data_IF_239093241187
#
_entry.id   IF_239093241187
#
_cell.length_a   1.000
_cell.length_b   1.000
_cell.length_c   1.000
_cell.angle_alpha   90.00
_cell.angle_beta   90.00
_cell.angle_gamma   90.00
#
_symmetry.space_group_name_H-M   'P 1'
#
loop_
_entity.id
_entity.type
_entity.pdbx_description
1 polymer ?
#
# COMPACT_ATOMS: atom_id res chain seq x y z
N UNK A 1 -64.11 -13.01 13.88
CA UNK A 1 -63.22 -13.67 13.17
C UNK A 1 -62.48 -12.48 12.42
N UNK A 2 -62.56 -11.44 12.44
CA UNK A 2 -61.98 -10.53 11.40
C UNK A 2 -60.73 -10.12 12.03
N UNK A 3 -60.96 -9.42 13.42
CA UNK A 3 -59.87 -9.42 14.02
C UNK A 3 -58.25 -9.75 14.34
N UNK A 4 -59.00 -11.44 14.17
CA UNK A 4 -57.56 -12.17 14.87
C UNK A 4 -57.22 -11.98 13.36
N UNK A 5 -57.81 -12.31 11.85
CA UNK A 5 -56.98 -12.15 10.89
C UNK A 5 -56.00 -10.64 10.61
N UNK A 6 -56.36 -9.96 11.34
CA UNK A 6 -55.88 -8.42 10.76
C UNK A 6 -54.54 -8.68 11.98
N UNK A 7 -54.56 -9.17 13.05
CA UNK A 7 -53.71 -9.59 13.95
C UNK A 7 -51.88 -10.35 13.00
N UNK A 8 -52.91 -11.11 12.87
CA UNK A 8 -51.85 -12.42 11.76
C UNK A 8 -51.10 -11.92 11.37
N UNK A 9 -51.82 -11.43 10.14
CA UNK A 9 -51.31 -10.66 8.87
C UNK A 9 -50.58 -9.45 9.26
N UNK A 10 -50.62 -8.43 10.34
CA UNK A 10 -50.13 -7.67 10.98
C UNK A 10 -48.59 -8.14 11.38
N UNK A 11 -48.66 -9.47 12.17
CA UNK A 11 -47.86 -10.22 12.62
C UNK A 11 -46.82 -10.81 11.26
N UNK A 12 -47.34 -11.21 10.12
CA UNK A 12 -46.49 -11.53 9.08
C UNK A 12 -45.92 -10.73 8.42
N UNK A 13 -46.19 -9.51 8.35
CA UNK A 13 -45.43 -8.42 7.96
C UNK A 13 -44.37 -8.54 8.66
N UNK A 14 -44.13 -7.76 10.03
CA UNK A 14 -43.07 -7.52 10.48
C UNK A 14 -42.23 -8.40 10.57
N UNK A 15 -43.04 -10.32 9.85
CA UNK A 15 -41.66 -10.99 10.00
C UNK A 15 -40.83 -11.00 8.78
N UNK A 16 -41.50 -10.88 7.74
CA UNK A 16 -41.25 -10.31 6.52
C UNK A 16 -40.35 -8.99 6.47
N UNK A 17 -40.79 -8.36 7.23
CA UNK A 17 -39.76 -6.54 7.55
C UNK A 17 -38.38 -7.24 7.91
N UNK A 18 -38.43 -8.09 8.69
CA UNK A 18 -37.15 -8.10 9.81
C UNK A 18 -36.47 -9.35 8.74
N UNK A 19 -37.10 -10.14 8.16
CA UNK A 19 -36.12 -11.11 7.05
C UNK A 19 -35.63 -10.50 6.57
N UNK A 20 -36.30 -9.70 5.46
CA UNK A 20 -35.61 -8.14 4.02
C UNK A 20 -34.10 -7.78 5.07
N UNK A 21 -34.76 -7.04 6.26
CA UNK A 21 -33.70 -6.60 6.96
C UNK A 21 -32.03 -6.92 7.15
N UNK A 22 -32.68 -8.63 8.06
CA UNK A 22 -31.38 -9.17 8.21
C UNK A 22 -30.81 -9.63 6.69
N UNK A 23 -31.78 -10.02 5.49
CA UNK A 23 -30.60 -10.27 4.47
C UNK A 23 -29.58 -9.04 4.20
N UNK A 24 -30.18 -7.89 4.09
CA UNK A 24 -29.57 -6.45 3.62
C UNK A 24 -28.13 -6.28 4.99
N UNK A 25 -28.60 -6.21 5.99
CA UNK A 25 -27.41 -6.51 6.90
C UNK A 25 -26.33 -7.87 6.78
N UNK A 26 -26.91 -8.71 6.36
CA UNK A 26 -25.90 -10.15 6.16
C UNK A 26 -25.06 -9.18 4.41
N UNK A 27 -25.97 -8.69 4.06
CA UNK A 27 -25.48 -8.62 2.18
C UNK A 27 -24.22 -7.62 2.68
N UNK A 28 -24.57 -6.28 3.09
CA UNK A 28 -23.84 -5.55 3.90
C UNK A 28 -22.25 -5.69 4.50
N UNK A 29 -22.63 -7.03 5.18
CA UNK A 29 -21.25 -7.51 5.88
C UNK A 29 -20.31 -8.73 5.13
N UNK A 30 -20.90 -9.16 4.25
CA UNK A 30 -20.51 -9.78 3.12
C UNK A 30 -19.66 -8.33 2.19
N UNK A 31 -20.29 -7.45 2.05
CA UNK A 31 -19.43 -6.36 1.37
C UNK A 31 -18.36 -5.80 1.71
N UNK A 32 -18.07 -5.78 3.03
CA UNK A 32 -16.94 -5.27 3.93
C UNK A 32 -15.39 -6.30 4.30
N UNK A 33 -16.12 -7.64 3.78
CA UNK A 33 -14.65 -7.96 4.26
C UNK A 33 -14.51 -8.95 2.18
N UNK A 34 -14.83 -8.72 1.60
CA UNK A 34 -14.56 -8.95 -0.19
C UNK A 34 -13.61 -8.67 -0.68
N UNK A 35 -12.70 -9.10 -1.37
CA UNK A 35 -11.58 -8.75 -1.94
C UNK A 35 -12.37 -7.94 -3.39
N UNK A 36 -10.97 -6.77 -3.86
CA UNK A 36 -11.38 -6.08 -5.08
C UNK A 36 -10.44 -5.36 -5.83
N UNK A 37 -10.42 -5.52 -6.95
CA UNK A 37 -9.49 -4.83 -7.82
C UNK A 37 -10.09 -3.81 -8.68
N UNK A 38 -9.09 -2.04 -8.45
CA UNK A 38 -9.54 -0.98 -9.20
C UNK A 38 -8.46 -1.28 -10.31
N UNK A 39 -9.23 -1.23 -11.61
CA UNK A 39 -8.41 -1.02 -12.96
C UNK A 39 -8.02 0.26 -12.81
N UNK A 40 -7.26 0.93 -14.30
CA UNK A 40 -6.52 1.75 -14.55
C UNK A 40 -7.77 2.91 -14.52
N UNK A 41 -8.80 2.45 -15.34
CA UNK A 41 -9.45 2.90 -15.55
C UNK A 41 -10.81 3.59 -14.58
N UNK A 42 -10.09 3.06 -13.71
CA UNK A 42 -11.29 3.54 -12.01
C UNK A 42 -12.84 2.41 -11.93
N UNK A 43 -12.65 1.91 -12.77
CA UNK A 43 -13.52 0.40 -12.85
C UNK A 43 -13.70 -0.61 -11.30
N UNK A 44 -14.13 -1.05 -10.56
CA UNK A 44 -13.90 -2.11 -9.86
C UNK A 44 -14.64 -3.35 -9.73
N UNK A 45 -13.48 -4.66 -9.84
CA UNK A 45 -13.66 -5.70 -9.57
C UNK A 45 -13.49 -6.61 -8.47
N UNK A 46 -15.32 -6.85 -8.05
CA UNK A 46 -14.87 -7.64 -6.46
C UNK A 46 -14.98 -9.13 -6.87
N UNK A 47 -14.59 -9.85 -5.77
CA UNK A 47 -14.31 -11.54 -6.01
C UNK A 47 -13.44 -12.01 -5.05
N UNK A 48 -12.80 -12.70 -5.26
CA UNK A 48 -11.58 -13.46 -4.79
C UNK A 48 -10.31 -13.25 -4.82
N UNK A 49 -9.18 -12.23 -4.22
CA UNK A 49 -7.94 -12.35 -4.76
C UNK A 49 -6.99 -14.08 -4.37
N UNK A 50 -7.15 -14.80 -5.08
CA UNK A 50 -6.09 -15.62 -5.03
C UNK A 50 -4.79 -15.89 -4.68
N UNK A 51 -4.18 -14.65 -5.50
CA UNK A 51 -2.51 -14.31 -5.38
C UNK A 51 -2.62 -13.21 -5.69
N UNK A 52 -1.12 -12.43 -5.08
CA UNK A 52 -0.43 -10.98 -5.94
C UNK A 52 1.23 -12.05 -5.83
N UNK A 53 1.41 -11.56 -7.00
CA UNK A 53 3.03 -11.70 -7.44
C UNK A 53 3.56 -10.34 -7.84
N UNK A 54 4.83 -10.60 -7.57
CA UNK A 54 5.03 -8.69 -8.31
C UNK A 54 4.93 -8.45 -9.92
N UNK A 55 4.95 -9.89 -10.79
CA UNK A 55 4.19 -9.71 -11.93
C UNK A 55 2.47 -9.95 -12.36
N UNK A 56 2.20 -10.55 -11.46
CA UNK A 56 0.95 -10.96 -11.80
C UNK A 56 0.00 -11.32 -10.62
N UNK A 57 -1.11 -10.87 -10.34
CA UNK A 57 -2.64 -11.05 -10.10
C UNK A 57 -3.17 -12.14 -10.20
N UNK A 58 -3.88 -13.04 -9.34
CA UNK A 58 -4.55 -13.87 -10.12
C UNK A 58 -5.77 -13.47 -9.16
N UNK A 59 -7.04 -13.71 -9.66
CA UNK A 59 -8.59 -13.74 -9.06
C UNK A 59 -9.38 -14.67 -9.66
N UNK A 60 -10.23 -14.81 -9.07
CA UNK A 60 -11.40 -16.04 -8.89
C UNK A 60 -12.90 -15.71 -8.39
N UNK A 61 -13.90 -15.70 -9.36
CA UNK A 61 -15.14 -15.63 -8.75
C UNK A 61 -15.76 -17.54 -9.21
N UNK A 62 -15.79 -18.25 -8.37
CA UNK A 62 -16.83 -19.64 -8.40
C UNK A 62 -15.59 -20.09 -9.35
N UNK A 63 -16.23 -20.70 -10.74
CA UNK A 63 -15.17 -21.88 -11.82
C UNK A 63 -14.47 -20.81 -12.47
N UNK A 64 -14.86 -19.19 -12.28
CA UNK A 64 -14.12 -18.16 -13.08
C UNK A 64 -12.54 -18.02 -12.98
N UNK A 65 -11.56 -17.82 -13.11
CA UNK A 65 -10.43 -17.43 -12.79
C UNK A 65 -9.71 -16.17 -14.15
N UNK A 66 -9.52 -15.42 -13.34
CA UNK A 66 -8.30 -14.44 -14.41
C UNK A 66 -7.28 -14.00 -13.73
N UNK A 67 -6.35 -13.50 -14.72
CA UNK A 67 -5.49 -13.02 -14.04
C UNK A 67 -4.69 -11.83 -14.79
N UNK A 68 -4.10 -10.76 -14.12
CA UNK A 68 -4.47 -9.38 -14.20
C UNK A 68 -2.62 -8.99 -14.46
N UNK A 69 -2.36 -7.72 -14.89
CA UNK A 69 -0.95 -7.54 -14.61
C UNK A 69 -0.77 -6.27 -14.50
N UNK A 70 0.35 -5.34 -13.66
CA UNK A 70 0.48 -4.67 -13.14
C UNK A 70 -0.21 -2.94 -13.57
N UNK A 71 0.09 -2.97 -15.31
CA UNK A 71 0.06 -1.85 -15.99
C UNK A 71 -1.68 -1.74 -16.31
N UNK A 72 -2.38 -2.96 -16.08
CA UNK A 72 -3.63 -2.97 -16.07
C UNK A 72 -4.71 -2.65 -14.68
N UNK A 73 -3.99 -2.61 -13.54
CA UNK A 73 -4.63 -2.29 -12.08
C UNK A 73 -4.21 -0.95 -11.59
N UNK A 74 -5.19 -0.46 -11.03
CA UNK A 74 -4.99 0.83 -10.00
C UNK A 74 -4.20 0.44 -8.73
N UNK A 75 -5.48 -0.30 -8.74
CA UNK A 75 -5.18 -1.08 -6.71
C UNK A 75 -5.95 -2.23 -6.40
N UNK A 76 -4.77 -3.32 -5.64
CA UNK A 76 -5.56 -4.51 -5.19
C UNK A 76 -6.16 -4.52 -3.78
N UNK A 77 -7.38 -4.62 -3.31
CA UNK A 77 -7.42 -4.92 -1.56
C UNK A 77 -7.83 -6.54 -1.66
N UNK A 78 -7.14 -6.98 -1.00
CA UNK A 78 -7.10 -8.36 -0.52
C UNK A 78 -7.57 -8.03 1.07
N UNK A 79 -8.84 -7.78 1.21
CA UNK A 79 -9.50 -7.79 2.95
C UNK A 79 -9.07 -8.93 3.51
N UNK A 80 -9.23 -10.54 2.95
CA UNK A 80 -8.97 -11.70 3.78
C UNK A 80 -7.76 -11.75 4.51
N UNK A 81 -6.48 -11.11 3.72
CA UNK A 81 -5.52 -10.76 4.18
C UNK A 81 -4.99 -9.90 4.65
N UNK A 82 -6.09 -8.66 5.19
CA UNK A 82 -5.80 -6.89 5.51
C UNK A 82 -4.23 -6.22 4.59
N UNK A 83 -4.08 -6.77 3.17
CA UNK A 83 -3.22 -6.44 2.32
C UNK A 83 -3.84 -5.23 1.28
N UNK A 84 -3.37 -4.55 1.06
CA UNK A 84 -3.22 -3.55 -0.49
C UNK A 84 -2.16 -3.51 -1.27
N UNK A 85 -2.26 -3.93 -2.69
CA UNK A 85 -1.46 -3.54 -3.93
C UNK A 85 -1.46 -2.99 -4.38
N UNK A 86 -0.70 -2.52 -5.18
CA UNK A 86 -0.40 -1.14 -6.24
C UNK A 86 0.75 -1.47 -7.49
N UNK A 87 0.91 -1.12 -8.49
CA UNK A 87 1.41 -1.47 -9.06
C UNK A 87 2.37 0.12 -8.85
N UNK A 88 4.33 -0.82 -8.78
CA UNK A 88 5.05 0.19 -8.78
C UNK A 88 6.43 0.11 -9.89
N UNK A 89 7.21 1.39 -9.86
CA UNK A 89 8.84 1.15 -10.78
C UNK A 89 9.35 0.94 -10.10
N UNK A 90 9.50 1.51 -8.72
CA UNK A 90 10.10 1.95 -7.98
C UNK A 90 12.04 0.48 -7.72
N UNK A 91 10.99 -0.54 -7.70
CA UNK A 91 12.33 -1.97 -7.89
C UNK A 91 13.41 -1.68 -9.14
N UNK A 92 12.93 -1.37 -9.94
CA UNK A 92 13.91 -1.58 -11.16
C UNK A 92 14.43 -0.14 -11.42
N UNK A 93 13.95 1.02 -11.27
CA UNK A 93 13.66 2.27 -11.60
C UNK A 93 14.11 2.91 -10.91
N UNK A 94 14.90 2.66 -9.36
CA UNK A 94 15.15 3.47 -9.07
C UNK A 94 16.59 4.11 -9.03
N UNK A 95 17.20 5.53 -9.16
CA UNK A 95 18.13 5.86 -9.36
C UNK A 95 18.61 6.88 -7.80
N UNK A 96 19.82 7.30 -7.11
CA UNK A 96 20.25 8.09 -6.53
C UNK A 96 20.68 9.10 -7.78
N UNK A 97 20.02 10.34 -6.59
CA UNK A 97 20.03 11.73 -7.06
C UNK A 97 21.30 11.68 -6.30
N UNK A 98 22.27 12.46 -7.29
CA UNK A 98 23.63 13.12 -7.00
C UNK A 98 23.84 13.65 -6.14
N UNK A 99 24.97 13.94 -5.23
CA UNK A 99 25.10 15.15 -4.60
C UNK A 99 24.28 15.52 -3.52
N UNK A 100 23.16 14.62 -3.24
CA UNK A 100 21.81 14.67 -1.66
C UNK A 100 22.28 14.36 -0.61
N UNK A 101 22.47 15.11 0.34
CA UNK A 101 22.95 14.57 1.97
C UNK A 101 21.24 14.94 2.77
N UNK A 102 20.41 14.35 3.17
CA UNK A 102 20.75 12.76 3.04
C UNK A 102 20.61 12.52 1.83
N UNK A 103 21.02 10.92 1.42
CA UNK A 103 20.64 10.23 0.17
C UNK A 103 19.40 10.01 -0.28
N UNK A 104 18.60 10.94 -1.28
CA UNK A 104 17.37 10.90 -1.88
C UNK A 104 17.32 9.83 -3.38
N UNK A 105 16.73 9.11 -3.55
CA UNK A 105 16.44 8.57 -4.76
C UNK A 105 15.02 8.89 -5.65
N UNK A 106 15.34 8.58 -7.07
CA UNK A 106 13.85 9.51 -8.09
C UNK A 106 13.37 7.75 -8.69
N UNK A 107 12.69 8.11 -9.98
CA UNK A 107 12.30 6.95 -10.29
C UNK A 107 12.95 6.99 -11.65
N UNK A 108 13.34 6.59 -12.10
CA UNK A 108 14.20 6.74 -13.69
C UNK A 108 13.46 5.65 -14.37
N UNK A 109 11.99 6.32 -15.28
CA UNK A 109 11.33 5.96 -16.54
C UNK A 109 11.68 5.17 -17.18
N UNK A 110 13.07 5.92 -18.05
CA UNK A 110 14.02 4.69 -19.01
C UNK A 110 14.40 3.76 -18.93
N UNK A 111 14.42 3.22 -17.58
CA UNK A 111 15.19 2.19 -16.96
C UNK A 111 14.24 1.58 -16.36
N UNK A 112 12.98 2.14 -16.08
CA UNK A 112 12.33 1.26 -15.13
C UNK A 112 11.47 0.38 -16.25
N UNK A 113 11.38 -0.48 -17.33
CA UNK A 113 11.16 -1.34 -18.15
C UNK A 113 9.73 -2.20 -17.61
N UNK A 114 9.71 -2.42 -16.22
CA UNK A 114 8.35 -3.34 -15.98
C UNK A 114 7.66 -2.34 -14.29
N UNK A 115 6.40 -2.38 -14.72
CA UNK A 115 5.98 -2.85 -13.55
C UNK A 115 5.23 -3.58 -12.96
N UNK A 116 5.71 -3.41 -11.58
CA UNK A 116 5.67 -4.40 -10.61
C UNK A 116 4.35 -4.13 -9.88
N UNK A 117 3.63 -5.03 -9.32
CA UNK A 117 2.79 -5.00 -7.95
C UNK A 117 3.58 -4.62 -6.72
N UNK A 118 3.46 -4.07 -5.91
CA UNK A 118 4.38 -3.47 -4.40
C UNK A 118 3.50 -4.02 -3.34
N UNK A 119 3.68 -4.07 -2.41
CA UNK A 119 2.66 -4.09 -0.89
C UNK A 119 2.32 -3.06 -0.66
N UNK A 120 1.44 -2.41 -0.32
CA UNK A 120 1.19 -1.18 -0.04
C UNK A 120 0.72 -0.79 1.59
N UNK A 121 1.96 -0.05 2.15
CA UNK A 121 1.66 -0.16 3.70
C UNK A 121 1.13 0.62 4.11
N UNK A 122 1.36 1.93 3.28
CA UNK A 122 0.67 3.25 3.36
C UNK A 122 0.08 3.81 2.46
N UNK A 123 -0.93 4.52 2.45
CA UNK A 123 -1.28 5.64 1.41
C UNK A 123 -1.86 7.14 1.86
N UNK A 124 -1.51 7.89 0.64
CA UNK A 124 -1.04 9.37 1.18
C UNK A 124 -0.49 10.28 0.36
N UNK A 125 0.28 11.37 0.83
CA UNK A 125 0.97 11.92 0.06
C UNK A 125 2.50 11.61 0.41
N UNK A 126 2.17 11.16 1.11
CA UNK A 126 3.99 10.11 1.35
C UNK A 126 3.30 8.59 1.19
N UNK A 127 3.65 7.78 0.24
CA UNK A 127 3.22 6.93 0.12
C UNK A 127 4.69 5.56 0.17
N UNK A 128 4.16 4.45 1.30
CA UNK A 128 4.91 3.41 1.31
C UNK A 128 4.84 2.59 0.83
N UNK A 129 5.75 1.76 -0.04
CA UNK A 129 5.79 0.47 -0.50
C UNK A 129 6.39 -1.10 0.44
N UNK A 130 6.49 -1.93 0.78
CA UNK A 130 7.15 -2.90 0.93
C UNK A 130 7.19 -3.74 0.03
N UNK A 131 8.45 -3.86 -0.31
CA UNK A 131 8.92 -5.22 -1.78
C UNK A 131 9.22 -6.23 -0.93
N UNK A 132 9.26 -7.42 -1.54
CA UNK A 132 9.99 -9.21 -1.23
C UNK A 132 11.14 -9.20 -2.73
N UNK A 133 11.98 -8.69 -2.70
CA UNK A 133 13.10 -9.43 -4.28
C UNK A 133 13.70 -10.79 -3.92
N UNK A 134 13.26 -11.44 -4.54
CA UNK A 134 13.81 -12.78 -4.34
C UNK A 134 14.87 -13.28 -5.67
N UNK A 135 16.08 -13.43 -4.75
CA UNK A 135 17.46 -13.30 -6.21
C UNK A 135 18.37 -14.59 -5.71
N UNK A 136 18.79 -15.26 -6.84
CA UNK A 136 20.12 -15.65 -6.97
C UNK A 136 21.18 -15.40 -6.60
N UNK A 137 21.98 -15.17 -4.98
CA UNK A 137 22.78 -14.75 -4.80
C UNK A 137 24.24 -15.76 -5.20
N UNK A 138 24.94 -14.89 -6.26
CA UNK A 138 26.12 -15.44 -6.60
C UNK A 138 26.93 -14.79 -5.63
N UNK A 139 27.46 -15.26 -4.35
CA UNK A 139 28.15 -15.17 -3.43
C UNK A 139 30.12 -15.19 -3.74
N UNK A 140 30.48 -13.94 -4.29
CA UNK A 140 31.78 -14.11 -4.50
C UNK A 140 32.51 -13.95 -3.31
N UNK A 141 32.63 -15.70 -2.54
CA UNK A 141 33.56 -15.04 -1.24
C UNK A 141 34.96 -16.35 -1.12
N UNK A 142 35.96 -16.32 -1.06
CA UNK A 142 36.92 -17.00 -1.49
C UNK A 142 36.56 -18.43 -0.33
N UNK A 143 36.28 -19.23 -0.37
CA UNK A 143 35.73 -20.34 0.01
C UNK A 143 34.08 -20.85 -0.24
N UNK A 144 33.91 -21.76 -0.86
CA UNK A 144 32.79 -22.52 -1.10
C UNK A 144 31.85 -21.89 -1.79
N UNK A 145 31.47 -21.78 -3.30
CA UNK A 145 29.77 -21.42 -3.54
C UNK A 145 28.76 -22.22 -2.97
N UNK A 146 28.48 -21.57 -1.98
CA UNK A 146 27.08 -22.44 -1.81
C UNK A 146 25.87 -21.06 -2.44
N UNK A 147 24.98 -22.17 -3.64
CA UNK A 147 24.25 -21.67 -4.32
C UNK A 147 23.00 -21.56 -3.29
N UNK A 148 22.90 -19.91 -2.49
CA UNK A 148 21.98 -19.23 -1.55
C UNK A 148 20.71 -18.60 -2.32
N UNK A 149 19.55 -18.98 -2.36
CA UNK A 149 18.21 -17.92 -2.30
C UNK A 149 18.35 -17.22 -0.87
N UNK A 150 18.64 -15.59 -1.64
CA UNK A 150 18.65 -14.80 -0.29
C UNK A 150 17.18 -14.15 -0.55
N UNK A 151 15.98 -14.09 0.20
CA UNK A 151 15.34 -13.26 0.10
C UNK A 151 15.50 -11.59 0.53
N UNK A 152 15.53 -10.61 -0.37
CA UNK A 152 15.65 -9.21 0.26
C UNK A 152 14.45 -8.21 0.41
N UNK A 153 14.31 -8.60 1.63
CA UNK A 153 12.97 -7.35 2.07
C UNK A 153 13.93 -5.80 2.14
N UNK A 154 12.63 -4.61 1.66
CA UNK A 154 12.92 -3.70 1.86
C UNK A 154 11.88 -2.48 1.56
N UNK A 155 11.73 -1.11 2.55
CA UNK A 155 10.84 -0.29 2.28
C UNK A 155 11.65 0.83 1.88
N UNK A 156 10.32 1.31 1.10
CA UNK A 156 10.66 2.72 0.47
C UNK A 156 9.32 3.87 0.50
N UNK A 157 9.65 4.93 0.86
CA UNK A 157 8.86 6.13 0.94
C UNK A 157 8.82 6.89 -0.18
N UNK A 158 7.85 7.53 -0.68
CA UNK A 158 7.58 7.86 -2.56
C UNK A 158 6.87 9.11 -1.73
N UNK A 159 7.71 10.67 -1.98
CA UNK A 159 6.57 11.34 -1.68
C UNK A 159 6.17 12.13 -2.98
N UNK A 160 4.93 11.94 -2.86
CA UNK A 160 3.85 12.14 -4.49
C UNK A 160 3.86 13.17 -5.05
N UNK A 161 4.12 14.23 -4.41
CA UNK A 161 4.32 16.01 -4.92
C UNK A 161 5.91 16.14 -5.65
N UNK A 162 6.76 15.41 -4.86
CA UNK A 162 8.16 15.57 -5.36
C UNK A 162 8.69 14.58 -6.14
N UNK A 163 8.08 13.27 -6.31
CA UNK A 163 8.91 12.12 -7.02
C UNK A 163 10.09 11.41 -6.00
N UNK A 164 10.30 12.10 -4.50
CA UNK A 164 11.50 12.07 -3.71
C UNK A 164 11.30 10.57 -3.18
N UNK A 165 12.15 9.50 -3.28
CA UNK A 165 12.19 8.26 -2.94
C UNK A 165 13.17 8.32 -1.50
N UNK A 166 12.65 7.79 -0.53
CA UNK A 166 13.64 7.46 0.96
C UNK A 166 13.35 5.89 1.27
N UNK A 167 14.51 5.35 1.82
CA UNK A 167 14.63 3.96 2.04
C UNK A 167 13.95 4.04 3.92
N UNK A 168 13.60 3.10 4.32
CA UNK A 168 12.71 2.94 5.64
C UNK A 168 13.69 1.40 6.13
N UNK A 169 14.33 0.79 6.01
CA UNK A 169 14.87 -0.31 5.97
C UNK A 169 14.80 -0.85 7.60
N UNK A 170 14.39 -1.76 8.19
CA UNK A 170 14.23 -2.68 9.23
C UNK A 170 15.50 -2.98 9.58
N UNK A 171 16.28 -3.56 8.94
CA UNK A 171 17.86 -4.56 9.47
C UNK A 171 18.76 -3.87 9.69
N UNK A 172 19.08 -4.51 10.88
CA UNK A 172 20.77 -3.93 11.77
C UNK A 172 21.57 -3.74 11.08
N UNK A 173 21.62 -4.53 9.49
CA UNK A 173 22.26 -4.68 8.98
C UNK A 173 21.98 -4.54 7.47
N UNK A 174 22.00 -2.95 7.09
CA UNK A 174 21.51 -2.46 5.95
C UNK A 174 22.23 -2.72 4.67
N UNK A 175 21.33 -3.55 3.89
CA UNK A 175 21.72 -3.85 2.62
C UNK A 175 22.42 -2.94 1.56
N UNK A 176 22.54 -1.93 2.05
CA UNK A 176 23.39 -0.30 1.42
C UNK A 176 24.11 0.20 2.10
N UNK A 177 24.42 -0.29 3.51
CA UNK A 177 25.69 0.59 4.46
C UNK A 177 24.86 1.53 4.78
N UNK A 178 23.60 1.97 5.11
CA UNK A 178 22.82 3.25 5.87
C UNK A 178 22.44 3.49 6.96
N UNK A 179 22.96 3.69 7.89
CA UNK A 179 22.90 3.81 9.63
C UNK A 179 21.38 4.16 9.65
N UNK A 180 20.47 3.75 11.09
CA UNK A 180 19.15 4.93 11.61
C UNK A 180 18.95 6.13 11.07
N UNK A 181 20.25 6.54 11.94
CA UNK A 181 20.63 8.18 11.58
C UNK A 181 20.24 8.61 10.29
N UNK A 182 21.02 8.04 8.91
CA UNK A 182 20.85 9.02 7.91
C UNK A 182 19.63 9.03 7.48
N UNK A 183 18.58 7.63 7.92
CA UNK A 183 17.44 7.38 7.63
C UNK A 183 16.15 8.25 8.34
N UNK A 184 16.96 8.70 9.19
CA UNK A 184 16.05 9.72 9.99
C UNK A 184 16.35 10.94 9.57
N UNK A 185 17.55 11.58 9.17
CA UNK A 185 17.57 12.67 8.42
C UNK A 185 17.02 12.65 7.04
N UNK A 186 16.97 11.02 6.23
CA UNK A 186 16.37 11.51 4.82
C UNK A 186 14.94 11.76 5.14
N UNK A 187 13.94 11.32 5.93
CA UNK A 187 12.88 11.54 6.64
C UNK A 187 12.24 12.97 7.23
N UNK A 188 13.26 13.38 7.82
CA UNK A 188 13.22 14.37 8.60
C UNK A 188 13.35 15.39 7.33
N UNK A 189 14.20 15.54 6.29
CA UNK A 189 14.07 16.43 4.74
C UNK A 189 12.54 16.19 4.05
N UNK A 190 12.12 14.77 3.83
CA UNK A 190 11.07 14.34 3.26
C UNK A 190 9.56 14.90 3.60
N UNK A 191 9.90 15.64 5.01
CA UNK A 191 8.36 15.97 5.70
C UNK A 191 8.98 17.44 6.58
N UNK A 192 9.66 17.88 5.94
CA UNK A 192 10.11 19.48 6.34
C UNK A 192 9.37 20.49 5.94
N UNK A 193 8.55 20.20 4.98
CA UNK A 193 6.99 20.83 4.86
C UNK A 193 6.07 20.95 5.74
N UNK A 194 5.94 19.93 6.45
CA UNK A 194 5.12 20.07 7.95
C UNK A 194 6.08 20.59 9.10
N UNK A 195 6.39 21.78 9.53
CA UNK A 195 7.01 21.95 10.46
C UNK A 195 7.00 21.57 11.98
N UNK A 196 5.56 21.53 12.18
CA UNK A 196 4.98 20.71 13.79
C UNK A 196 5.35 19.27 13.59
N UNK A 197 5.27 18.86 12.67
CA UNK A 197 5.58 17.27 12.71
C UNK A 197 7.23 16.97 12.69
N UNK A 198 7.82 17.88 12.04
CA UNK A 198 9.47 17.93 11.77
C UNK A 198 9.71 18.02 13.31
N UNK A 199 9.05 18.56 14.12
CA UNK A 199 10.04 19.27 15.51
C UNK A 199 9.51 18.27 16.49
N UNK A 200 8.42 17.63 16.51
CA UNK A 200 8.10 16.23 17.11
C UNK A 200 9.28 15.10 16.91
N UNK A 201 9.09 14.65 15.14
CA UNK A 201 10.13 14.00 14.93
C UNK A 201 11.67 13.78 15.67
N UNK A 202 12.05 14.90 15.69
CA UNK A 202 13.49 15.28 15.91
C UNK A 202 13.48 15.13 17.54
N UNK A 203 12.52 15.18 18.33
CA UNK A 203 12.94 14.68 19.43
C UNK A 203 12.91 13.29 20.07
N UNK A 204 12.27 12.85 19.22
CA UNK A 204 12.70 11.16 19.56
C UNK A 204 14.15 10.90 19.67
N UNK A 205 14.28 9.99 20.56
CA UNK A 205 15.36 9.42 21.13
C UNK A 205 15.73 8.02 20.71
N UNK A 206 14.99 7.55 20.19
CA UNK A 206 15.63 6.32 19.31
C UNK A 206 14.55 6.59 17.78
N UNK A 207 15.01 5.52 16.69
CA UNK A 207 14.70 5.46 15.74
C UNK A 207 14.27 3.77 15.55
N UNK A 208 12.96 3.58 14.93
CA UNK A 208 12.91 2.75 14.47
C UNK A 208 12.05 2.60 13.25
N UNK A 209 11.86 1.46 12.71
CA UNK A 209 10.52 1.40 11.47
C UNK A 209 9.20 1.81 11.69
N UNK A 210 8.74 1.20 13.00
CA UNK A 210 7.65 1.68 14.00
C UNK A 210 7.28 3.56 13.25
N UNK A 211 8.14 3.78 14.01
CA UNK A 211 8.41 5.25 14.10
C UNK A 211 7.83 5.60 13.17
N UNK A 212 8.69 5.34 11.87
CA UNK A 212 8.58 5.83 10.98
C UNK A 212 7.53 6.42 10.52
N UNK A 213 6.98 4.57 10.22
CA UNK A 213 5.68 5.04 9.83
C UNK A 213 4.62 5.59 10.47
N UNK A 214 4.55 5.58 11.85
CA UNK A 214 3.48 6.25 12.40
C UNK A 214 3.76 8.04 12.49
N UNK A 215 4.84 8.17 11.81
CA UNK A 215 5.26 9.63 11.23
C UNK A 215 4.46 9.90 10.10
N UNK A 216 4.94 9.40 9.08
CA UNK A 216 4.30 9.16 7.63
C UNK A 216 2.72 9.34 8.09
N UNK A 217 2.41 8.64 8.68
CA UNK A 217 0.68 8.67 9.12
C UNK A 217 0.12 9.59 9.18
N UNK A 218 0.78 10.09 10.74
CA UNK A 218 0.88 11.61 10.89
C UNK A 218 0.66 12.82 9.59
N UNK A 219 1.73 12.81 9.07
CA UNK A 219 2.22 13.76 7.74
C UNK A 219 1.15 13.47 7.10
N UNK A 220 0.63 12.36 6.19
CA UNK A 220 -0.60 11.57 5.26
C UNK A 220 -1.77 12.34 5.88
N UNK A 221 -2.49 12.17 7.29
CA UNK A 221 -3.63 12.80 7.78
C UNK A 221 -3.62 14.52 7.79
N UNK A 222 -2.24 14.92 7.87
CA UNK A 222 -2.23 16.49 8.00
C UNK A 222 -2.41 17.03 6.70
N UNK A 223 -1.94 16.49 5.51
CA UNK A 223 -1.67 16.61 4.17
C UNK A 223 -3.15 16.13 3.57
N UNK A 224 -4.21 15.49 3.68
CA UNK A 224 -5.41 15.29 3.77
C UNK A 224 -6.51 16.59 3.91
N UNK A 225 -5.93 17.24 5.49
CA UNK A 225 -6.57 17.78 6.24
C UNK A 225 -6.54 19.21 5.39
N UNK A 226 -5.65 19.45 4.74
CA UNK A 226 -5.38 20.60 4.35
C UNK A 226 -6.18 20.55 2.65
N UNK A 227 -6.00 19.30 1.93
CA UNK A 227 -6.11 19.49 0.68
C UNK A 227 -7.77 18.67 0.84
N UNK A 228 -9.11 18.28 1.61
CA UNK A 228 -10.19 18.74 1.79
C UNK A 228 -10.69 19.87 2.51
N UNK A 229 -9.81 20.55 2.26
CA UNK A 229 -10.52 22.28 2.51
C UNK A 229 -11.10 22.52 1.38
N UNK A 230 -11.47 23.74 1.05
CA UNK A 230 -12.64 24.17 0.15
C UNK A 230 -11.89 24.07 -1.40
N UNK A 231 -11.91 23.35 -2.02
CA UNK A 231 -11.21 23.10 -3.35
C UNK A 231 -10.34 22.62 -3.35
N UNK A 232 -10.06 20.86 -3.90
CA UNK A 232 -9.35 21.10 -5.45
C UNK A 232 -9.21 19.00 -4.99
N UNK A 233 -9.67 18.21 -5.40
CA UNK A 233 -9.57 16.76 -5.88
C UNK A 233 -8.24 16.90 -6.82
N UNK A 234 -7.11 16.70 -6.70
CA UNK A 234 -6.33 16.76 -6.91
C UNK A 234 -6.06 15.35 -7.82
N UNK A 235 -5.96 15.08 -9.02
CA UNK A 235 -5.64 13.58 -9.39
C UNK A 235 -4.30 13.76 -9.58
N UNK A 236 -3.93 12.67 -8.85
CA UNK A 236 -2.85 11.95 -8.01
C UNK A 236 -2.12 11.11 -9.24
N UNK A 237 -2.24 11.49 -10.28
CA UNK A 237 -0.83 11.00 -11.03
C UNK A 237 -0.37 9.67 -11.17
N UNK A 238 -0.17 8.40 -10.88
CA UNK A 238 0.14 7.36 -11.26
C UNK A 238 2.01 7.82 -10.86
N UNK A 239 2.80 7.91 -10.33
CA UNK A 239 4.23 7.82 -10.74
C UNK A 239 5.28 6.41 -10.80
#
# INVERSE_FOLDING_TARGET
>A
MKKAKLLMLGQMMVVIALLIFSETLCAQKKSNNTDYIVFMNGDSLYGKVSSVTDSKLSWRDGDTQMDFFPDQVFRVYQNSKNKIFAPSYIEKGLEKVKNTKPQVFRINKEKSEELRFAELIQDGEITVYYFKSSGLAVGGGTSGALLGFTTRKYWCALKCSSGEIIELNDVVKDILGQDVKQRAKALSALIEDEPTILKQFQLERKYSYELFLNYIKKYNEVRLSKENGPGIVSERIIY
#
